data_IF_290682657182
#
_entry.id   IF_290682657182
#
_cell.length_a   1.000
_cell.length_b   1.000
_cell.length_c   1.000
_cell.angle_alpha   90.00
_cell.angle_beta   90.00
_cell.angle_gamma   90.00
#
_symmetry.space_group_name_H-M   'P 1'
#
loop_
_entity.id
_entity.type
_entity.pdbx_description
1 polymer ?
#
# COMPACT_ATOMS: atom_id res chain seq x y z
N UNK A 1 11.49 -0.40 -3.54
CA UNK A 1 11.47 -1.49 -3.61
C UNK A 1 10.35 -2.02 -4.89
N UNK A 2 9.35 -1.60 -5.65
CA UNK A 2 8.63 -1.44 -6.43
C UNK A 2 9.40 -1.55 -7.96
N UNK A 3 10.22 -0.92 -8.11
CA UNK A 3 11.41 -0.71 -8.80
C UNK A 3 12.29 -2.64 -9.15
N UNK A 4 12.81 -2.63 -7.97
CA UNK A 4 13.51 -4.00 -7.43
C UNK A 4 12.45 -5.27 -8.74
N UNK A 5 11.12 -4.97 -8.19
CA UNK A 5 10.16 -6.06 -8.47
C UNK A 5 10.33 -5.99 -10.28
N UNK A 6 10.33 -4.79 -11.09
CA UNK A 6 9.82 -4.67 -11.99
C UNK A 6 11.39 -4.79 -12.65
N UNK A 7 12.26 -4.71 -12.18
CA UNK A 7 13.54 -4.89 -12.60
C UNK A 7 14.11 -6.48 -13.08
N UNK A 8 13.48 -6.94 -11.91
CA UNK A 8 13.99 -8.39 -11.34
C UNK A 8 12.98 -9.16 -12.77
N UNK A 9 11.47 -8.73 -13.23
CA UNK A 9 11.12 -9.00 -14.10
C UNK A 9 11.68 -9.06 -15.59
N UNK A 10 12.19 -7.72 -16.24
CA UNK A 10 12.53 -7.10 -16.93
C UNK A 10 13.77 -7.42 -17.31
N UNK A 11 14.79 -7.87 -16.48
CA UNK A 11 16.05 -8.84 -17.25
C UNK A 11 16.14 -10.02 -17.06
N UNK A 12 14.71 -10.29 -17.16
CA UNK A 12 14.78 -11.91 -17.75
C UNK A 12 14.52 -12.02 -19.45
N UNK A 13 15.62 -12.53 -20.00
CA UNK A 13 15.57 -12.90 -21.39
C UNK A 13 14.54 -13.90 -21.89
N UNK A 14 14.31 -14.84 -21.05
CA UNK A 14 12.76 -15.75 -21.54
C UNK A 14 12.06 -15.25 -20.72
N UNK A 15 10.70 -15.28 -21.55
CA UNK A 15 9.45 -14.87 -20.97
C UNK A 15 8.74 -16.54 -20.30
N UNK A 16 9.20 -17.48 -20.20
CA UNK A 16 8.80 -18.32 -19.04
C UNK A 16 9.60 -18.10 -17.68
N UNK A 17 10.64 -17.39 -18.33
CA UNK A 17 11.20 -16.99 -16.68
C UNK A 17 10.76 -15.89 -16.26
N UNK A 18 10.41 -14.93 -16.85
CA UNK A 18 9.41 -13.36 -16.94
C UNK A 18 8.18 -14.53 -15.85
N UNK A 19 7.08 -15.13 -16.90
CA UNK A 19 6.13 -15.80 -15.97
C UNK A 19 6.30 -16.43 -14.73
N UNK A 20 7.46 -17.07 -14.61
CA UNK A 20 7.87 -17.61 -13.38
C UNK A 20 8.12 -16.15 -12.23
N UNK A 21 8.78 -15.15 -12.54
CA UNK A 21 8.92 -14.32 -11.82
C UNK A 21 7.99 -13.47 -11.31
N UNK A 22 6.90 -13.17 -11.97
CA UNK A 22 6.04 -12.55 -11.98
C UNK A 22 4.42 -13.58 -10.88
N UNK A 23 4.68 -14.47 -11.22
CA UNK A 23 4.06 -15.48 -10.53
C UNK A 23 4.62 -15.44 -9.00
N UNK A 24 5.94 -15.73 -8.85
CA UNK A 24 6.16 -15.91 -7.24
C UNK A 24 6.11 -14.71 -6.69
N UNK A 25 6.43 -13.18 -7.10
CA UNK A 25 5.84 -11.95 -6.92
C UNK A 25 4.52 -11.81 -6.24
N UNK A 26 3.60 -12.40 -7.21
CA UNK A 26 1.82 -12.06 -7.06
C UNK A 26 1.83 -13.55 -5.49
N UNK A 27 2.34 -14.41 -5.50
CA UNK A 27 2.54 -15.10 -4.40
C UNK A 27 3.05 -14.68 -2.89
N UNK A 28 3.96 -13.51 -2.96
CA UNK A 28 4.54 -13.40 -1.85
C UNK A 28 3.89 -11.97 -1.81
N UNK A 29 2.97 -11.23 -2.47
CA UNK A 29 1.84 -10.26 -2.17
C UNK A 29 1.08 -10.24 -1.88
N UNK A 30 0.29 -12.22 -1.84
CA UNK A 30 -0.46 -12.58 -0.93
C UNK A 30 -0.31 -13.82 0.24
N UNK A 31 0.84 -13.72 0.22
CA UNK A 31 1.74 -13.71 1.90
C UNK A 31 1.77 -12.79 2.26
N UNK A 32 2.28 -11.76 1.99
CA UNK A 32 1.86 -9.86 2.35
C UNK A 32 0.82 -9.11 3.55
N UNK A 33 -0.32 -9.78 2.39
CA UNK A 33 -1.80 -9.95 2.80
C UNK A 33 -2.34 -10.22 3.85
N UNK A 34 -1.76 -11.80 4.14
CA UNK A 34 -1.75 -12.64 5.16
C UNK A 34 -1.20 -11.96 6.20
N UNK A 35 -0.13 -11.59 6.25
CA UNK A 35 0.52 -10.80 7.00
C UNK A 35 0.45 -9.39 7.80
N UNK A 36 -0.81 -8.91 6.99
CA UNK A 36 -0.86 -7.31 7.37
C UNK A 36 -0.31 -6.55 6.44
N UNK A 37 0.94 -6.86 5.99
CA UNK A 37 1.79 -5.87 5.23
C UNK A 37 1.30 -5.21 3.57
N UNK A 38 0.40 -4.41 3.82
CA UNK A 38 -0.13 -3.93 2.84
C UNK A 38 0.51 -3.08 2.21
N UNK A 39 1.39 -2.26 2.61
CA UNK A 39 2.68 -1.63 2.01
C UNK A 39 3.50 -2.48 1.21
N UNK A 40 3.55 -3.32 1.50
CA UNK A 40 4.02 -4.67 0.71
C UNK A 40 3.27 -4.85 -0.50
N UNK A 41 2.31 -5.21 -0.29
CA UNK A 41 1.09 -5.49 -1.14
C UNK A 41 0.93 -4.70 -2.30
N UNK A 42 0.98 -3.35 -1.80
CA UNK A 42 0.75 -2.29 -2.79
C UNK A 42 2.30 -1.92 -3.46
N UNK A 43 3.51 -1.85 -2.87
CA UNK A 43 4.33 -2.12 -3.95
C UNK A 43 4.36 -3.23 -4.87
N UNK A 44 4.26 -4.42 -4.63
CA UNK A 44 3.99 -5.22 -5.20
C UNK A 44 3.26 -5.65 -6.80
N UNK A 45 2.00 -5.08 -6.28
CA UNK A 45 0.87 -4.65 -7.27
C UNK A 45 1.51 -3.02 -7.91
N UNK A 46 2.08 -2.17 -7.65
CA UNK A 46 2.52 -1.17 -8.56
C UNK A 46 3.83 -1.08 -9.44
N UNK A 47 4.56 -2.38 -8.83
CA UNK A 47 5.37 -2.77 -9.97
C UNK A 47 4.59 -3.73 -11.21
N UNK A 48 4.14 -4.37 -10.83
CA UNK A 48 3.16 -4.82 -12.32
C UNK A 48 2.55 -4.44 -12.92
N UNK A 49 1.80 -3.50 -12.05
CA UNK A 49 1.14 -1.88 -12.82
C UNK A 49 1.80 -1.03 -13.76
N UNK A 50 2.95 -0.86 -13.13
CA UNK A 50 4.16 -0.20 -14.02
C UNK A 50 4.12 -0.32 -15.52
N UNK A 51 4.15 0.43 -16.41
CA UNK A 51 4.05 0.95 -17.79
C UNK A 51 4.79 -0.35 -18.45
N UNK A 52 6.21 -0.70 -17.87
CA UNK A 52 7.44 -2.07 -18.68
C UNK A 52 6.72 -2.77 -18.36
N UNK A 53 6.45 -3.46 -17.23
CA UNK A 53 5.61 -5.04 -16.81
C UNK A 53 4.29 -4.98 -17.69
N UNK A 54 3.88 -3.87 -17.46
CA UNK A 54 1.86 -3.74 -18.36
C UNK A 54 1.65 -4.24 -19.56
N UNK A 55 3.09 -3.92 -20.15
CA UNK A 55 2.88 -4.11 -21.90
C UNK A 55 3.33 -5.05 -22.22
N UNK A 56 3.90 -5.94 -21.33
CA UNK A 56 4.30 -7.65 -21.67
C UNK A 56 3.13 -8.44 -22.01
N UNK A 57 2.18 -8.10 -23.09
CA UNK A 57 0.95 -8.76 -23.11
C UNK A 57 1.17 -10.70 -23.30
N UNK A 58 2.33 -11.04 -24.03
CA UNK A 58 3.06 -12.34 -24.43
C UNK A 58 2.74 -12.69 -22.85
N UNK A 59 3.91 -12.30 -22.26
CA UNK A 59 4.15 -12.65 -21.26
C UNK A 59 2.72 -13.04 -19.92
N UNK A 60 1.94 -12.14 -19.80
CA UNK A 60 0.60 -12.12 -19.49
C UNK A 60 -0.04 -12.73 -19.51
N UNK A 61 0.02 -13.18 -20.91
CA UNK A 61 -0.80 -14.27 -21.50
C UNK A 61 -0.81 -15.73 -21.31
N UNK A 62 0.74 -15.92 -20.90
CA UNK A 62 1.50 -16.92 -20.15
C UNK A 62 0.95 -17.10 -18.57
N UNK A 63 1.07 -16.69 -17.99
CA UNK A 63 0.20 -16.25 -16.47
C UNK A 63 -0.78 -17.38 -16.49
N UNK A 64 -0.71 -18.05 -15.43
CA UNK A 64 -1.69 -19.14 -14.90
C UNK A 64 -2.77 -18.32 -14.77
N UNK A 65 -4.11 -18.88 -15.01
CA UNK A 65 -5.66 -18.22 -14.35
C UNK A 65 -5.85 -17.70 -12.92
N UNK A 66 -4.91 -18.86 -12.07
CA UNK A 66 -5.02 -18.79 -10.75
C UNK A 66 -4.36 -17.75 -10.50
N UNK A 67 -3.36 -17.47 -10.57
CA UNK A 67 -2.60 -16.41 -10.36
C UNK A 67 -2.74 -14.87 -10.80
N UNK A 68 -3.37 -15.04 -11.93
CA UNK A 68 -4.35 -13.54 -12.53
C UNK A 68 -5.69 -13.66 -11.51
N UNK A 69 -6.05 -14.19 -11.18
CA UNK A 69 -7.37 -14.34 -9.86
C UNK A 69 -6.94 -13.66 -8.67
N UNK A 70 -5.95 -14.34 -8.43
CA UNK A 70 -5.11 -13.39 -7.21
C UNK A 70 -4.45 -12.53 -7.42
N UNK A 71 -4.12 -11.86 -8.39
CA UNK A 71 -3.55 -10.37 -8.57
C UNK A 71 -4.46 -9.31 -8.74
N UNK A 72 -5.89 -9.68 -9.05
CA UNK A 72 -6.86 -9.16 -9.61
C UNK A 72 -7.71 -8.33 -8.39
N UNK A 73 -7.57 -9.55 -7.15
CA UNK A 73 -8.18 -9.41 -5.93
C UNK A 73 -7.01 -8.47 -4.29
N UNK A 74 -5.55 -8.92 -5.04
CA UNK A 74 -4.94 -8.00 -4.19
C UNK A 74 -4.46 -6.66 -5.19
N UNK A 75 -5.32 -6.42 -6.38
CA UNK A 75 -5.16 -4.84 -6.65
C UNK A 75 -6.47 -4.83 -6.41
N UNK A 76 -7.56 -5.00 -5.82
CA UNK A 76 -8.85 -4.29 -5.51
C UNK A 76 -8.80 -4.22 -4.05
N UNK A 77 -7.78 -4.76 -3.11
CA UNK A 77 -7.86 -4.52 -1.85
C UNK A 77 -6.62 -3.29 -1.42
N UNK A 78 -5.95 -3.06 -2.80
CA UNK A 78 -5.22 -1.55 -2.48
C UNK A 78 -4.98 -0.62 -3.26
N UNK A 79 -6.73 -0.41 -4.32
CA UNK A 79 -7.19 0.48 -4.93
C UNK A 79 -7.08 1.56 -4.53
N UNK A 80 -6.55 2.83 -5.41
CA UNK A 80 -6.43 4.04 -5.02
C UNK A 80 -7.51 4.68 -5.12
N UNK A 81 -8.98 4.15 -5.83
CA UNK A 81 -10.55 4.78 -5.73
C UNK A 81 -10.93 4.68 -4.21
N UNK A 82 -11.78 6.48 -4.41
CA UNK A 82 -12.09 7.07 -3.49
C UNK A 82 -11.55 6.93 -2.07
N UNK A 83 -9.78 7.17 -2.37
CA UNK A 83 -9.10 7.47 -1.09
C UNK A 83 -8.68 5.99 -0.39
N UNK A 84 -8.68 5.40 -0.82
CA UNK A 84 -8.05 3.55 -0.76
C UNK A 84 -9.22 3.11 0.44
N UNK A 85 -10.22 3.40 0.14
CA UNK A 85 -11.29 3.43 0.44
C UNK A 85 -11.64 1.59 1.63
N UNK A 86 -11.13 0.57 0.40
CA UNK A 86 -10.92 -0.57 0.58
C UNK A 86 -9.75 -1.20 1.42
N UNK A 87 -8.95 -0.69 1.80
CA UNK A 87 -7.31 -0.64 2.26
C UNK A 87 -7.80 -0.18 3.79
N UNK A 88 -8.51 1.02 3.79
CA UNK A 88 -8.93 1.52 4.71
C UNK A 88 -10.15 0.73 5.89
N UNK A 89 -11.10 0.91 5.34
CA UNK A 89 -12.05 -0.95 5.76
C UNK A 89 -11.39 -2.11 6.37
N UNK A 90 -10.13 -2.57 5.32
CA UNK A 90 -9.53 -4.03 6.22
C UNK A 90 -8.30 -3.14 7.10
N UNK A 91 -8.18 -1.86 7.38
CA UNK A 91 -7.07 -1.43 8.20
C UNK A 91 -7.92 -1.20 9.64
N UNK A 92 -9.08 -0.87 9.59
CA UNK A 92 -10.11 -0.94 10.89
C UNK A 92 -10.34 -1.81 11.61
N UNK A 93 -10.27 -3.43 10.73
CA UNK A 93 -10.81 -4.47 11.61
C UNK A 93 -9.20 -5.09 11.66
N UNK A 94 -7.78 -4.73 11.49
CA UNK A 94 -6.94 -5.15 11.38
C UNK A 94 -6.03 -4.89 12.45
N UNK A 95 -5.81 -6.17 13.53
CA UNK A 95 -5.01 -6.45 14.69
C UNK A 95 -3.38 -6.51 14.16
N UNK A 96 -2.77 -5.73 14.92
CA UNK A 96 -1.18 -5.76 14.93
C UNK A 96 -0.43 -6.98 15.09
N UNK A 97 0.62 -7.29 14.22
CA UNK A 97 1.24 -6.52 13.90
C UNK A 97 0.90 -6.36 12.31
N UNK A 98 0.86 -5.03 11.95
CA UNK A 98 0.17 -4.53 10.70
C UNK A 98 0.96 -3.55 10.18
N UNK A 99 1.73 -3.85 8.95
CA UNK A 99 2.58 -2.27 8.05
C UNK A 99 1.18 -1.93 7.10
N UNK A 100 0.37 -0.40 7.82
CA UNK A 100 -0.40 -0.04 6.51
C UNK A 100 0.57 0.82 5.23
N UNK A 101 -0.33 1.40 4.36
CA UNK A 101 0.22 2.33 3.43
C UNK A 101 0.35 3.71 3.74
N UNK A 102 1.56 3.93 4.15
CA UNK A 102 1.81 5.38 5.04
C UNK A 102 1.13 6.78 3.97
N UNK A 103 1.32 6.30 2.73
CA UNK A 103 0.80 7.60 1.81
C UNK A 103 -0.43 8.01 1.77
N UNK A 104 -1.46 6.78 2.27
CA UNK A 104 -2.39 6.98 2.38
C UNK A 104 -3.01 8.63 3.69
N UNK A 105 -2.14 7.77 4.48
CA UNK A 105 -2.62 8.97 6.00
C UNK A 105 -2.02 10.33 5.79
N UNK A 106 -0.69 10.22 4.85
CA UNK A 106 -0.08 11.53 4.34
C UNK A 106 -0.73 12.47 3.47
N UNK A 107 -1.39 11.31 2.47
CA UNK A 107 -2.41 12.57 1.72
C UNK A 107 -3.92 13.01 2.63
N UNK A 108 -4.19 12.22 3.62
CA UNK A 108 -5.51 13.05 4.49
C UNK A 108 -4.45 14.04 5.36
N UNK A 109 -3.51 14.18 6.14
CA UNK A 109 -2.96 14.97 6.49
C UNK A 109 -2.79 16.36 5.67
N UNK A 110 -2.32 16.09 4.45
CA UNK A 110 -1.97 16.94 4.04
C UNK A 110 -3.08 17.77 2.86
N UNK A 111 -4.11 16.86 2.80
CA UNK A 111 -5.66 16.99 2.65
C UNK A 111 -6.45 18.62 4.45
N UNK A 112 -6.18 17.87 5.13
CA UNK A 112 -6.21 18.33 6.43
C UNK A 112 -5.81 19.95 6.72
N UNK A 113 -4.26 19.61 6.24
CA UNK A 113 -3.78 21.03 6.36
C UNK A 113 -4.12 22.37 5.28
N UNK A 114 -4.23 21.53 3.95
CA UNK A 114 -4.69 22.43 3.24
C UNK A 114 -5.89 23.61 3.30
N UNK A 115 -7.11 22.60 3.70
CA UNK A 115 -8.52 22.72 3.78
C UNK A 115 -9.08 23.83 4.77
N UNK A 116 -8.21 23.35 5.78
CA UNK A 116 -8.38 23.83 6.99
C UNK A 116 -7.57 25.10 7.88
N UNK A 117 -7.68 26.31 8.13
CA UNK A 117 -6.93 27.10 8.58
C UNK A 117 -6.47 26.53 9.94
N UNK A 118 -4.90 26.66 10.29
CA UNK A 118 -4.62 27.00 11.84
C UNK A 118 -4.93 27.09 12.96
N UNK A 119 -5.43 28.77 12.26
CA UNK A 119 -6.30 29.61 13.36
C UNK A 119 -6.77 30.01 12.84
N UNK A 120 -8.51 30.02 13.52
CA UNK A 120 -9.42 30.91 12.72
C UNK A 120 -9.49 32.81 13.81
N UNK A 121 -10.07 33.62 13.07
CA UNK A 121 -10.68 34.46 13.48
C UNK A 121 -11.38 34.94 14.18
N UNK A 122 -11.45 35.29 15.26
CA UNK A 122 -12.13 35.63 16.03
C UNK A 122 -12.45 36.96 16.96
N UNK A 123 -12.91 38.08 15.63
CA UNK A 123 -12.88 39.55 15.90
C UNK A 123 -11.30 39.50 15.71
N UNK A 124 -10.36 40.19 17.01
CA UNK A 124 -9.38 40.25 16.51
C UNK A 124 -8.04 39.44 17.13
N UNK A 125 -8.66 38.67 17.63
CA UNK A 125 -7.81 36.99 18.01
C UNK A 125 -7.53 36.14 17.17
N UNK A 126 -6.47 35.67 17.34
CA UNK A 126 -6.27 34.34 16.36
C UNK A 126 -6.84 33.22 17.44
N UNK A 127 -7.59 32.22 16.91
CA UNK A 127 -8.02 31.05 18.49
C UNK A 127 -6.85 29.70 17.00
N UNK A 128 -6.66 29.08 17.96
CA UNK A 128 -6.54 27.17 17.61
C UNK A 128 -7.64 26.97 17.16
N UNK A 129 -7.83 26.12 15.51
CA UNK A 129 -8.48 25.75 15.09
C UNK A 129 -8.54 24.21 15.94
N UNK A 130 -9.41 23.82 16.44
CA UNK A 130 -9.10 22.51 17.27
C UNK A 130 -9.49 21.31 16.72
N UNK A 131 -10.34 21.34 15.89
CA UNK A 131 -11.36 20.72 15.15
C UNK A 131 -10.17 19.97 14.20
N UNK A 132 -9.40 20.90 13.62
CA UNK A 132 -8.28 20.26 12.37
C UNK A 132 -7.21 19.72 13.23
N UNK A 133 -6.90 20.11 14.19
CA UNK A 133 -5.73 19.41 15.28
C UNK A 133 -5.96 18.67 16.08
N UNK A 134 -7.30 18.24 16.39
CA UNK A 134 -8.09 16.97 16.43
C UNK A 134 -7.74 15.90 15.54
N UNK A 135 -8.25 16.24 14.27
CA UNK A 135 -8.70 15.02 13.51
C UNK A 135 -7.38 14.69 13.08
N UNK A 136 -6.11 15.71 12.60
CA UNK A 136 -4.62 14.97 13.09
C UNK A 136 -4.19 14.21 13.78
N UNK A 137 -4.30 14.95 15.11
CA UNK A 137 -3.99 13.65 16.11
C UNK A 137 -4.43 12.39 15.80
N UNK A 138 -5.65 12.51 15.65
CA UNK A 138 -6.37 11.12 15.29
C UNK A 138 -5.75 10.21 14.23
N UNK A 139 -5.75 10.36 12.77
CA UNK A 139 -4.40 10.30 11.66
C UNK A 139 -3.55 9.61 12.53
N UNK A 140 -2.79 10.63 13.18
CA UNK A 140 -1.25 10.20 13.56
C UNK A 140 -1.32 9.10 14.73
N UNK A 141 -2.69 9.11 15.97
CA UNK A 141 -2.59 8.01 16.45
C UNK A 141 -2.87 6.31 15.93
N UNK A 142 -3.78 6.34 14.82
CA UNK A 142 -3.82 5.48 14.16
C UNK A 142 -2.86 4.72 12.87
N UNK A 143 -1.92 5.68 12.85
CA UNK A 143 -0.67 4.85 12.38
C UNK A 143 0.12 4.29 13.45
N UNK A 144 0.23 4.74 14.74
CA UNK A 144 1.20 5.11 15.63
C UNK A 144 1.01 3.71 16.54
N UNK A 145 -0.38 3.40 16.30
CA UNK A 145 -0.71 2.12 17.31
C UNK A 145 -0.27 0.64 16.42
N UNK A 146 0.42 0.62 15.04
CA UNK A 146 0.81 -0.64 14.41
C UNK A 146 2.02 -0.70 14.58
N UNK A 147 2.94 0.61 15.01
CA UNK A 147 3.98 0.48 15.91
C UNK A 147 4.07 -0.37 17.11
N UNK A 148 3.77 -0.16 17.55
CA UNK A 148 3.40 -1.03 18.88
C UNK A 148 3.67 -2.53 19.26
N UNK A 149 3.44 -3.19 17.83
CA UNK A 149 3.74 -4.38 18.15
C UNK A 149 4.21 -5.17 16.64
N UNK A 150 5.95 -5.56 17.06
CA UNK A 150 6.45 -6.40 16.20
C UNK A 150 6.35 -7.52 15.54
N UNK A 151 6.43 -7.77 13.68
CA UNK A 151 6.61 -9.04 13.90
C UNK A 151 6.99 -10.29 14.19
N UNK A 152 7.15 -10.94 14.77
CA UNK A 152 7.54 -12.38 15.16
C UNK A 152 8.25 -12.91 14.14
N UNK A 153 8.93 -12.34 13.30
CA UNK A 153 9.84 -13.00 12.23
C UNK A 153 11.17 -12.48 12.23
N UNK A 154 12.34 -13.91 12.50
CA UNK A 154 13.61 -13.51 12.88
C UNK A 154 14.22 -13.18 11.86
N UNK A 155 15.05 -12.58 11.44
CA UNK A 155 15.88 -12.30 10.15
C UNK A 155 17.06 -13.16 10.43
N UNK A 156 17.34 -13.66 8.60
CA UNK A 156 18.13 -14.50 8.52
C UNK A 156 19.13 -13.31 7.26
N UNK A 157 20.13 -13.62 7.89
CA UNK A 157 20.83 -12.85 6.91
C UNK A 157 21.76 -13.69 5.47
N UNK A 158 21.42 -14.36 5.12
CA UNK A 158 21.77 -15.69 4.80
C UNK A 158 21.76 -15.35 2.71
#
# INVERSE_FOLDING_TARGET
>A
MSKLVANEILNRSNMSQRVHVIEKWIAVADILKCLNNFNGVLTIISAMNNSSVFRLKKTWDKVSKTTKQTYDKLRQVVDAEEKFHNLKSKLQHCDPPCIPYLGMYLTELATLDEVYPTFTKEGETNLVYFTKIRRMANTIRDITQYQNTPYKIEYNPK
#
